data_IF_353458204606
#
_entry.id   IF_353458204606
#
_cell.length_a   1.000
_cell.length_b   1.000
_cell.length_c   1.000
_cell.angle_alpha   90.00
_cell.angle_beta   90.00
_cell.angle_gamma   90.00
#
_symmetry.space_group_name_H-M   'P 1'
#
loop_
_entity.id
_entity.type
_entity.pdbx_description
1 polymer ?
#
# COMPACT_ATOMS: atom_id res chain seq x y z
N UNK A 1 -0.78 14.31 6.00
CA UNK A 1 -1.55 12.61 5.56
C UNK A 1 -0.85 12.26 4.32
N UNK A 2 -0.29 11.24 4.57
CA UNK A 2 0.46 10.62 3.42
C UNK A 2 -0.59 9.87 2.95
N UNK A 3 -1.12 10.06 1.52
CA UNK A 3 -2.04 9.45 0.62
C UNK A 3 -1.32 9.10 -0.62
N UNK A 4 -0.35 8.29 -0.24
CA UNK A 4 0.50 7.41 -1.26
C UNK A 4 -0.03 6.02 -1.48
N UNK A 5 -0.25 5.34 -0.38
CA UNK A 5 -0.30 3.97 -0.61
C UNK A 5 -1.63 3.67 -0.78
N UNK A 6 -2.11 2.78 -1.20
CA UNK A 6 -3.62 2.06 -1.89
C UNK A 6 -3.23 0.42 -1.74
N UNK A 7 -3.99 -0.22 -1.18
CA UNK A 7 -4.11 -1.81 -1.23
C UNK A 7 -5.50 -1.79 -2.13
N UNK A 8 -5.25 -2.39 -3.31
CA UNK A 8 -6.36 -3.05 -4.04
C UNK A 8 -5.66 -4.53 -4.48
N UNK A 9 -7.15 -5.39 -4.69
CA UNK A 9 -7.19 -7.02 -5.84
C UNK A 9 -5.94 -6.54 -7.05
N UNK A 10 -5.43 -7.03 -7.53
CA UNK A 10 -4.91 -6.97 -8.84
C UNK A 10 -5.71 -7.16 -10.20
N UNK A 11 -6.64 -8.64 -9.87
CA UNK A 11 -7.50 -9.25 -10.58
C UNK A 11 -8.86 -9.06 -10.19
N UNK A 12 -9.51 -9.36 -9.19
CA UNK A 12 -10.72 -9.35 -8.38
C UNK A 12 -11.19 -7.73 -8.31
N UNK A 13 -12.49 -8.41 -8.25
CA UNK A 13 -13.19 -6.56 -7.97
C UNK A 13 -13.82 -6.01 -6.51
N UNK A 14 -13.64 -6.89 -5.41
CA UNK A 14 -13.29 -6.31 -3.75
C UNK A 14 -11.90 -7.10 -2.93
N UNK A 15 -11.54 -6.17 -2.32
CA UNK A 15 -10.68 -7.03 -0.91
C UNK A 15 -11.46 -7.59 -0.15
N UNK A 16 -12.95 -7.40 -0.04
CA UNK A 16 -13.75 -8.68 0.68
C UNK A 16 -13.90 -10.10 0.11
N UNK A 17 -13.93 -10.08 -1.14
CA UNK A 17 -13.72 -11.69 -1.30
C UNK A 17 -12.22 -12.01 -1.77
N UNK A 18 -11.43 -11.46 -1.28
CA UNK A 18 -10.11 -11.98 -1.60
C UNK A 18 -9.59 -11.89 -0.24
N UNK A 19 -9.66 -11.25 0.63
CA UNK A 19 -8.74 -11.32 2.15
C UNK A 19 -9.51 -12.61 3.24
N UNK A 20 -10.40 -13.09 2.54
CA UNK A 20 -11.10 -14.56 3.20
C UNK A 20 -10.12 -15.84 3.06
N UNK A 21 -9.43 -15.58 1.48
CA UNK A 21 -8.42 -16.89 1.25
C UNK A 21 -7.13 -16.57 2.31
N UNK A 22 -6.72 -16.02 2.97
CA UNK A 22 -5.69 -15.38 3.60
C UNK A 22 -6.06 -16.06 5.50
N UNK A 23 -7.46 -16.28 5.55
CA UNK A 23 -8.30 -16.09 7.04
C UNK A 23 -7.56 -17.41 7.80
N UNK A 24 -7.05 -18.47 7.30
CA UNK A 24 -6.28 -19.94 7.58
C UNK A 24 -4.87 -19.42 8.31
N UNK A 25 -4.18 -18.17 8.04
CA UNK A 25 -3.14 -17.21 8.04
C UNK A 25 -3.41 -16.24 9.28
N UNK A 26 -2.20 -15.94 9.58
CA UNK A 26 -2.01 -14.70 11.37
C UNK A 26 -2.31 -13.28 9.92
N UNK A 27 -1.95 -13.56 8.85
CA UNK A 27 -1.65 -12.30 8.00
C UNK A 27 -1.47 -12.66 6.48
N UNK A 28 -1.64 -11.55 5.59
CA UNK A 28 -1.20 -11.61 4.65
C UNK A 28 -0.02 -10.18 4.16
N UNK A 29 0.83 -10.73 3.58
CA UNK A 29 2.21 -9.29 3.40
C UNK A 29 1.78 -9.50 1.53
N UNK A 30 2.05 -7.97 1.17
CA UNK A 30 1.78 -7.50 0.38
C UNK A 30 2.35 -6.73 -0.08
N UNK A 31 3.29 -6.87 -1.93
CA UNK A 31 4.44 -6.25 -1.99
C UNK A 31 3.95 -5.46 -2.68
N UNK A 32 4.75 -4.23 -2.52
CA UNK A 32 5.14 -2.61 -2.77
C UNK A 32 4.90 -2.48 -4.62
N UNK A 33 4.35 -1.55 -5.66
CA UNK A 33 4.19 -1.19 -6.63
C UNK A 33 4.54 0.11 -6.54
N UNK A 34 6.14 0.30 -7.30
CA UNK A 34 6.72 1.73 -7.23
C UNK A 34 6.16 2.93 -8.36
N UNK A 35 5.12 4.13 -8.12
CA UNK A 35 5.01 4.66 -9.03
C UNK A 35 6.16 6.06 -9.06
N UNK A 36 6.58 6.61 -10.05
CA UNK A 36 7.38 7.40 -10.73
C UNK A 36 6.26 9.26 -10.30
N UNK A 37 6.90 10.13 -11.19
CA UNK A 37 6.20 11.49 -11.28
C UNK A 37 5.66 11.23 -12.66
N UNK A 38 5.67 10.28 -13.40
CA UNK A 38 5.05 10.55 -14.28
C UNK A 38 5.62 11.66 -15.47
N UNK A 39 6.71 12.12 -15.01
CA UNK A 39 7.58 12.98 -16.37
C UNK A 39 6.67 15.07 -15.00
N UNK A 40 5.49 14.63 -14.35
CA UNK A 40 5.08 15.87 -13.66
C UNK A 40 6.40 16.62 -12.85
N UNK A 41 6.58 18.41 -13.37
CA UNK A 41 6.55 19.23 -12.43
C UNK A 41 6.15 19.56 -11.11
N UNK A 42 5.22 19.63 -11.52
CA UNK A 42 4.10 19.91 -10.46
C UNK A 42 3.15 19.51 -10.12
N UNK A 43 2.40 19.65 -9.18
CA UNK A 43 1.34 18.41 -9.18
C UNK A 43 0.30 18.47 -10.09
N UNK A 44 -0.33 18.02 -10.57
CA UNK A 44 -1.21 17.92 -11.43
C UNK A 44 -2.61 18.06 -10.69
N UNK A 45 -3.70 18.71 -11.25
CA UNK A 45 -4.99 18.26 -10.67
C UNK A 45 -5.71 16.55 -10.87
N UNK A 46 -6.41 16.79 -9.54
CA UNK A 46 -6.95 15.28 -9.52
C UNK A 46 -6.99 14.21 -8.51
N UNK A 47 -7.20 12.68 -8.92
CA UNK A 47 -6.45 12.14 -8.25
C UNK A 47 -5.15 11.98 -8.19
N UNK A 48 -4.32 11.07 -7.14
CA UNK A 48 -2.92 10.47 -6.88
C UNK A 48 -2.70 9.32 -8.67
N UNK A 49 -3.94 8.35 -7.78
CA UNK A 49 -4.13 7.46 -9.06
C UNK A 49 -4.69 7.70 -9.96
N UNK A 50 -5.22 8.52 -10.48
CA UNK A 50 -5.59 9.12 -12.23
C UNK A 50 -4.12 9.50 -12.35
N UNK A 51 -3.70 10.38 -11.90
CA UNK A 51 -2.23 11.20 -12.49
C UNK A 51 -1.20 10.57 -12.73
N UNK A 52 -1.02 9.57 -12.05
CA UNK A 52 0.82 8.87 -11.83
C UNK A 52 0.49 7.33 -12.56
N UNK A 53 0.47 6.77 -13.05
CA UNK A 53 -0.18 5.80 -14.36
C UNK A 53 1.11 4.83 -14.50
N UNK A 54 2.61 5.41 -14.61
CA UNK A 54 3.30 4.92 -14.73
C UNK A 54 4.53 4.28 -13.20
N UNK A 55 5.00 3.04 -13.31
CA UNK A 55 5.33 2.39 -12.28
C UNK A 55 7.01 1.56 -12.98
N UNK A 56 7.59 1.30 -11.93
CA UNK A 56 8.89 0.34 -12.12
C UNK A 56 8.13 -0.84 -12.57
N UNK A 57 9.46 -1.63 -13.45
CA UNK A 57 8.67 -2.52 -14.03
C UNK A 57 8.75 -3.89 -13.34
N UNK A 58 9.10 -3.73 -12.35
CA UNK A 58 9.28 -5.33 -11.35
C UNK A 58 8.53 -4.59 -9.89
N UNK A 59 8.35 -5.34 -9.14
CA UNK A 59 7.61 -5.72 -8.01
C UNK A 59 8.56 -5.72 -6.67
N UNK A 60 8.41 -4.47 -5.94
CA UNK A 60 9.71 -4.12 -4.89
C UNK A 60 8.97 -5.22 -3.56
N UNK A 61 10.11 -5.52 -2.74
CA UNK A 61 10.35 -7.14 -2.46
C UNK A 61 10.04 -5.99 -0.79
N UNK A 62 9.78 -4.71 -0.56
CA UNK A 62 8.97 -4.84 0.69
C UNK A 62 7.79 -4.79 0.35
N UNK A 63 7.12 -5.15 1.62
CA UNK A 63 5.67 -5.90 2.17
C UNK A 63 4.90 -4.85 2.95
N UNK A 64 3.94 -4.64 3.20
CA UNK A 64 2.48 -4.51 3.95
C UNK A 64 1.89 -5.70 4.63
N UNK A 65 1.70 -5.58 5.75
CA UNK A 65 1.00 -6.74 5.89
C UNK A 65 0.21 -6.25 6.61
N UNK A 66 -1.64 -7.09 6.13
CA UNK A 66 -2.93 -7.34 6.76
C UNK A 66 -2.83 -8.31 7.72
N UNK A 67 -2.69 -8.34 9.03
CA UNK A 67 -2.92 -9.21 9.87
C UNK A 67 -3.66 -9.55 11.00
N UNK A 68 -4.56 -10.65 11.32
CA UNK A 68 -5.17 -10.48 12.82
C UNK A 68 -4.73 -10.23 13.81
N UNK A 69 -5.38 -9.51 14.47
CA UNK A 69 -4.31 -9.22 15.55
C UNK A 69 -4.10 -10.18 16.95
N UNK A 70 -5.25 -10.79 16.80
CA UNK A 70 -5.50 -12.38 17.94
C UNK A 70 -4.48 -13.48 17.26
N UNK A 71 -3.49 -13.20 16.29
CA UNK A 71 -2.91 -14.21 15.51
C UNK A 71 -1.29 -13.28 15.98
N UNK A 72 -1.36 -12.50 15.92
CA UNK A 72 0.44 -11.76 16.16
C UNK A 72 0.61 -11.22 17.84
N UNK A 73 1.87 -11.20 18.21
CA UNK A 73 2.47 -10.46 18.86
C UNK A 73 2.98 -8.80 19.12
N UNK A 74 3.45 -8.93 18.11
CA UNK A 74 4.11 -7.16 18.16
C UNK A 74 4.33 -7.07 17.01
N UNK A 75 4.35 -5.31 16.83
CA UNK A 75 4.78 -5.13 14.96
C UNK A 75 6.70 -5.27 15.17
N UNK A 76 7.05 -6.16 14.22
CA UNK A 76 8.55 -6.39 13.92
C UNK A 76 9.06 -5.37 13.03
N UNK A 77 10.17 -5.15 12.85
CA UNK A 77 10.89 -4.37 11.98
C UNK A 77 10.24 -2.79 11.60
N UNK A 78 9.74 -1.83 11.98
CA UNK A 78 9.41 -0.79 11.10
C UNK A 78 7.81 -0.73 10.73
N UNK A 79 7.34 -1.41 11.72
CA UNK A 79 6.26 -1.77 11.21
C UNK A 79 5.15 -2.25 9.96
N UNK A 80 6.19 -3.04 9.14
CA UNK A 80 6.16 -3.26 7.89
C UNK A 80 6.55 -5.04 8.39
N UNK A 81 6.38 -6.13 9.00
CA UNK A 81 6.41 -6.62 9.57
C UNK A 81 5.77 -7.27 11.08
N UNK A 82 5.16 -8.16 11.52
CA UNK A 82 4.29 -8.70 12.74
C UNK A 82 5.55 -10.06 13.42
N UNK A 83 5.74 -10.04 14.13
CA UNK A 83 5.83 -11.48 14.97
C UNK A 83 4.24 -12.46 15.54
N UNK A 84 4.61 -13.39 15.11
CA UNK A 84 3.06 -14.41 14.50
C UNK A 84 3.33 -15.30 16.49
N UNK A 85 2.08 -15.62 17.24
CA UNK A 85 2.12 -16.28 17.93
C UNK A 85 2.68 -17.94 17.47
N UNK A 86 2.60 -18.77 18.27
CA UNK A 86 3.50 -19.92 18.35
C UNK A 86 2.44 -20.50 17.70
N UNK A 87 3.16 -21.53 16.39
CA UNK A 87 2.38 -22.35 15.20
C UNK A 87 1.09 -21.62 14.33
N UNK A 88 1.62 -20.29 14.58
CA UNK A 88 0.94 -18.96 13.38
C UNK A 88 2.05 -18.50 12.16
N UNK A 89 1.61 -18.31 11.86
CA UNK A 89 2.68 -17.71 10.25
C UNK A 89 1.83 -16.67 9.14
N UNK A 90 2.23 -15.52 8.83
CA UNK A 90 2.01 -14.64 7.97
C UNK A 90 2.53 -15.81 6.33
N UNK A 91 1.91 -15.30 5.68
CA UNK A 91 2.23 -15.38 4.06
C UNK A 91 2.00 -14.37 3.19
N UNK A 92 2.78 -14.58 1.99
CA UNK A 92 2.77 -13.77 0.86
C UNK A 92 1.75 -14.11 0.25
N UNK A 93 0.88 -13.47 -0.72
CA UNK A 93 -0.24 -13.67 -1.86
C UNK A 93 0.23 -15.20 -2.60
N UNK A 94 0.89 -15.87 -2.88
CA UNK A 94 1.13 -17.70 -2.48
C UNK A 94 1.50 -18.35 -1.53
N UNK A 95 0.71 -18.19 -0.23
CA UNK A 95 0.66 -18.59 0.72
C UNK A 95 2.23 -19.01 1.35
N UNK A 96 3.27 -18.34 0.63
CA UNK A 96 4.44 -19.01 1.15
C UNK A 96 4.62 -17.96 2.41
N UNK A 97 5.51 -18.80 3.34
CA UNK A 97 5.68 -18.15 4.82
C UNK A 97 6.41 -17.20 4.84
N UNK A 98 6.43 -16.03 5.05
CA UNK A 98 6.89 -14.76 5.39
C UNK A 98 7.52 -14.67 6.98
N UNK A 99 8.86 -13.86 6.57
CA UNK A 99 9.84 -13.68 7.78
C UNK A 99 10.66 -12.25 7.42
N UNK A 100 10.13 -11.07 8.33
CA UNK A 100 10.43 -9.93 8.60
C UNK A 100 9.92 -9.42 6.87
N UNK A 101 10.17 -7.90 6.58
CA UNK A 101 9.55 -6.80 6.17
C UNK A 101 9.82 -7.33 4.29
N UNK A 102 10.79 -8.08 3.88
CA UNK A 102 11.03 -8.26 2.20
C UNK A 102 10.31 -9.66 2.15
N UNK A 103 9.43 -9.88 0.96
CA UNK A 103 9.37 -10.89 0.54
C UNK A 103 10.61 -11.40 -0.54
N UNK A 104 11.30 -12.51 -0.28
CA UNK A 104 12.42 -13.09 -1.47
C UNK A 104 11.89 -13.28 -2.24
N UNK A 105 10.62 -13.80 -3.15
CA UNK A 105 10.11 -13.88 -3.99
C UNK A 105 8.67 -12.93 -4.64
N UNK A 106 8.58 -11.37 -4.78
CA UNK A 106 7.92 -10.64 -5.23
C UNK A 106 7.22 -11.04 -6.39
N UNK A 107 6.04 -10.90 -5.55
CA UNK A 107 4.46 -10.75 -6.67
C UNK A 107 3.51 -9.57 -6.48
N UNK A 108 2.71 -9.47 -7.32
CA UNK A 108 1.50 -8.29 -7.12
C UNK A 108 0.20 -9.19 -8.09
N UNK A 109 0.94 -10.29 -7.95
CA UNK A 109 -0.64 -11.20 -8.89
C UNK A 109 -2.15 -10.92 -8.85
N UNK A 110 -2.54 -11.40 -6.69
CA UNK A 110 -3.72 -11.37 -6.53
C UNK A 110 -3.66 -9.60 -5.51
N UNK A 111 -2.62 -9.67 -4.80
CA UNK A 111 -3.28 -8.20 -3.77
C UNK A 111 -1.98 -7.50 -4.68
N UNK A 112 -1.76 -6.49 -4.36
CA UNK A 112 -0.84 -5.14 -4.33
C UNK A 112 -1.08 -3.71 -3.85
N UNK A 113 -0.21 -3.15 -3.68
CA UNK A 113 -0.38 -1.85 -3.17
C UNK A 113 0.66 -0.79 -3.40
N UNK A 114 0.03 -0.01 -4.67
CA UNK A 114 0.67 0.92 -5.56
C UNK A 114 0.91 1.59 -4.38
N UNK A 115 2.23 1.84 -4.15
CA UNK A 115 3.18 3.30 -3.53
C UNK A 115 3.68 4.44 -4.30
N UNK A 116 2.95 5.56 -4.44
CA UNK A 116 3.80 6.31 -5.14
C UNK A 116 4.45 7.71 -4.10
N UNK A 117 5.38 7.33 -3.91
CA UNK A 117 6.38 7.66 -3.28
C UNK A 117 7.31 9.11 -3.99
N UNK A 118 7.58 9.01 -5.20
CA UNK A 118 7.95 10.26 -5.94
C UNK A 118 6.90 11.24 -5.85
N UNK A 119 6.00 11.21 -6.30
CA UNK A 119 4.81 11.73 -7.00
C UNK A 119 5.41 12.99 -7.85
N UNK A 120 5.24 14.71 -8.03
CA UNK A 120 5.48 15.57 -8.66
C UNK A 120 6.85 15.87 -8.32
N UNK A 121 7.63 16.64 -9.50
CA UNK A 121 9.32 16.89 -8.85
C UNK A 121 9.51 18.05 -7.66
N UNK A 122 8.02 18.88 -7.79
CA UNK A 122 7.91 19.90 -7.06
C UNK A 122 7.73 19.24 -5.35
N UNK A 123 6.79 17.91 -5.09
CA UNK A 123 6.45 17.36 -4.37
C UNK A 123 7.92 16.29 -3.98
N UNK A 124 8.80 15.83 -4.46
CA UNK A 124 10.00 15.25 -4.29
C UNK A 124 10.72 16.07 -3.30
N UNK A 125 11.16 17.30 -4.22
CA UNK A 125 11.67 18.26 -3.49
C UNK A 125 11.43 19.24 -2.31
N UNK A 126 10.32 19.32 -1.92
CA UNK A 126 9.75 19.66 -0.53
C UNK A 126 9.62 18.62 0.34
N UNK A 127 9.70 17.53 -0.21
CA UNK A 127 9.74 15.94 0.51
C UNK A 127 10.91 15.60 1.32
N UNK A 128 12.55 16.00 0.49
CA UNK A 128 13.94 16.24 0.95
C UNK A 128 14.02 17.20 1.75
N UNK A 129 13.58 18.27 1.86
CA UNK A 129 13.57 19.71 2.73
C UNK A 129 12.77 19.38 4.29
N UNK A 130 12.02 18.08 4.42
CA UNK A 130 11.33 18.33 5.63
C UNK A 130 11.95 16.93 6.53
N UNK A 131 12.61 16.74 8.00
CA UNK A 131 12.78 15.59 8.17
C UNK A 131 11.84 14.45 7.90
N UNK A 132 12.17 13.15 8.21
CA UNK A 132 11.32 12.21 8.36
C UNK A 132 10.49 12.12 9.51
N UNK A 133 9.85 11.21 9.49
CA UNK A 133 8.61 11.26 10.95
C UNK A 133 9.42 11.02 11.88
N UNK A 134 10.19 10.43 12.11
CA UNK A 134 11.16 10.79 13.39
C UNK A 134 12.04 11.17 13.75
N UNK A 135 12.06 12.65 13.22
CA UNK A 135 12.58 14.16 13.15
C UNK A 135 14.14 13.54 12.88
N UNK A 136 15.15 12.26 11.67
CA UNK A 136 15.86 12.28 10.99
C UNK A 136 16.36 13.30 9.85
N UNK A 137 17.48 13.58 9.39
CA UNK A 137 17.19 14.52 8.42
C UNK A 137 16.77 13.64 7.29
N UNK A 138 16.74 13.80 6.03
CA UNK A 138 16.20 13.43 4.50
C UNK A 138 18.12 13.41 4.27
N UNK A 139 18.36 12.10 4.34
CA UNK A 139 20.09 11.62 3.59
C UNK A 139 20.43 11.72 1.84
N UNK A 140 19.05 11.51 1.10
CA UNK A 140 19.36 11.50 0.05
C UNK A 140 18.91 12.57 -0.99
N UNK A 141 19.96 12.54 -1.76
CA UNK A 141 20.35 13.73 -2.61
C UNK A 141 19.37 13.70 -3.75
N UNK A 142 19.26 15.08 -4.41
CA UNK A 142 18.35 15.12 -5.43
C UNK A 142 18.52 14.16 -6.60
N UNK A 143 19.64 13.80 -7.09
CA UNK A 143 20.35 12.74 -7.93
C UNK A 143 19.80 11.13 -7.65
N UNK A 144 19.98 10.99 -6.16
CA UNK A 144 19.86 9.56 -6.04
C UNK A 144 17.67 9.91 -5.94
N UNK A 145 17.08 10.82 -5.59
CA UNK A 145 15.84 10.77 -6.35
C UNK A 145 15.40 10.82 -8.07
N UNK A 146 15.46 11.40 -8.02
CA UNK A 146 16.13 11.60 -10.04
C UNK A 146 16.29 10.02 -10.45
N UNK A 147 17.41 9.38 -9.98
CA UNK A 147 17.19 7.91 -10.14
C UNK A 147 17.00 7.17 -10.07
N UNK A 148 15.95 7.02 -8.91
CA UNK A 148 14.18 6.67 -8.48
C UNK A 148 13.56 6.67 -9.40
N UNK A 149 13.19 7.92 -9.60
CA UNK A 149 12.08 8.28 -10.61
C UNK A 149 12.26 7.76 -12.05
N UNK A 150 13.41 7.66 -12.56
CA UNK A 150 14.09 7.48 -13.22
C UNK A 150 13.67 5.66 -13.86
N UNK A 151 13.92 4.63 -12.57
CA UNK A 151 13.38 3.69 -12.94
C UNK A 151 11.96 3.29 -12.36
N UNK A 152 10.81 4.42 -12.02
CA UNK A 152 9.59 4.27 -11.64
C UNK A 152 8.90 4.82 -12.38
N UNK A 153 9.56 4.61 -13.73
CA UNK A 153 8.08 5.12 -15.17
C UNK A 153 8.58 4.40 -16.12
N UNK A 154 8.79 2.55 -15.69
CA UNK A 154 9.33 2.37 -16.82
C UNK A 154 7.62 1.20 -17.70
N UNK A 155 6.74 0.90 -17.36
CA UNK A 155 5.43 0.68 -17.31
C UNK A 155 4.27 1.39 -17.00
N UNK A 156 3.64 1.54 -17.84
CA UNK A 156 2.15 1.53 -17.70
C UNK A 156 1.18 0.48 -16.38
N UNK A 157 0.80 0.91 -15.69
CA UNK A 157 -0.17 0.09 -14.93
C UNK A 157 -1.22 0.64 -14.66
N UNK A 158 -2.46 0.25 -15.46
CA UNK A 158 -4.01 0.81 -15.06
C UNK A 158 -4.77 0.13 -14.35
N UNK A 159 -4.04 -1.11 -13.48
CA UNK A 159 -4.98 -1.87 -12.91
C UNK A 159 -5.71 -1.13 -11.63
N UNK A 160 -5.74 -0.20 -10.93
CA UNK A 160 -6.37 0.58 -10.12
C UNK A 160 -7.44 1.79 -10.55
N UNK A 161 -7.44 1.66 -11.69
CA UNK A 161 -8.54 1.99 -12.43
C UNK A 161 -9.92 1.88 -12.10
N UNK A 162 -9.62 0.50 -12.79
CA UNK A 162 -11.32 -0.56 -11.91
C UNK A 162 -11.58 0.20 -10.78
N UNK A 163 -11.19 1.19 -10.09
CA UNK A 163 -11.69 1.68 -8.77
C UNK A 163 -11.88 3.35 -8.83
N UNK A 164 -11.20 3.31 -9.78
CA UNK A 164 -11.89 5.30 -10.18
C UNK A 164 -13.00 5.48 -10.65
N UNK A 165 -13.93 4.66 -11.09
CA UNK A 165 -15.30 5.11 -11.24
C UNK A 165 -16.29 5.10 -10.76
N UNK A 166 -15.89 4.96 -9.25
CA UNK A 166 -16.78 4.63 -8.36
C UNK A 166 -17.53 6.10 -7.30
N UNK A 167 -16.91 7.27 -7.75
CA UNK A 167 -17.21 8.45 -7.23
C UNK A 167 -18.10 9.71 -7.75
N UNK A 168 -19.09 9.35 -8.98
CA UNK A 168 -19.81 10.10 -9.42
C UNK A 168 -21.44 9.60 -9.14
N UNK A 169 -21.65 8.87 -7.81
CA UNK A 169 -22.56 8.88 -7.24
C UNK A 169 -23.00 9.07 -5.81
N UNK A 170 -23.68 10.27 -5.11
CA UNK A 170 -23.97 10.74 -3.75
C UNK A 170 -23.98 9.93 -3.17
N UNK A 171 -23.17 9.42 -2.12
CA UNK A 171 -23.38 8.58 -0.94
C UNK A 171 -23.55 9.51 0.08
N UNK A 172 -24.28 9.81 0.00
CA UNK A 172 -25.19 10.32 1.15
C UNK A 172 -25.37 9.21 2.36
N UNK A 173 -24.13 9.32 3.24
CA UNK A 173 -23.94 8.21 4.54
C UNK A 173 -24.84 8.87 5.87
N UNK A 174 -26.62 7.95 5.50
CA UNK A 174 -27.43 8.33 6.48
C UNK A 174 -26.57 7.72 7.85
N UNK A 175 -26.02 7.85 8.84
CA UNK A 175 -25.54 6.99 10.04
C UNK A 175 -26.98 6.84 10.30
N UNK A 176 -27.14 5.70 10.29
CA UNK A 176 -28.48 4.79 11.50
C UNK A 176 -27.86 4.34 12.78
N UNK A 177 -28.18 5.51 14.41
CA UNK A 177 -27.60 4.97 14.92
C UNK A 177 -27.63 3.61 15.90
N UNK A 178 -26.99 3.04 16.36
CA UNK A 178 -26.58 1.17 16.87
C UNK A 178 -27.88 1.50 17.97
N UNK A 179 -28.91 0.67 17.77
CA UNK A 179 -29.94 0.79 18.90
C UNK A 179 -29.48 -0.54 19.56
N UNK A 180 -29.13 0.26 21.31
CA UNK A 180 -28.51 -0.61 22.33
C UNK A 180 -29.53 -1.37 23.08
N UNK A 181 -29.51 -2.83 22.74
CA UNK A 181 -30.71 -3.21 23.65
C UNK A 181 -30.48 -3.86 25.13
N UNK A 182 -31.05 -2.84 25.80
CA UNK A 182 -30.29 -3.21 27.86
C UNK A 182 -31.02 -4.44 27.42
N UNK A 183 -30.31 -5.71 28.03
CA UNK A 183 -30.88 -7.00 28.82
C UNK A 183 -31.11 -6.49 30.67
N UNK A 184 -32.36 -6.75 31.16
CA UNK A 184 -32.60 -7.69 32.43
C UNK A 184 -34.17 -7.01 32.78
N UNK A 185 -35.07 -7.93 33.47
CA UNK A 185 -34.15 -8.65 34.36
C UNK A 185 -33.61 -10.31 34.48
#
# INVERSE_FOLDING_TARGET
MDDDEFLFPATDSDLREVLPRYENYAGVAVCWLLFGSNGHQQRPRGLVTSNYRNRAAWVDPHVKCIVDPSRVTSPAVGAHAFDCRPGETIVDEKYRPMVGPFCERPSADVLCVNHYVIKSREEMVRRRTRPKVDGAPNVRTIRQWEDFDAQYNAVEDLRIQRFTGLTNSSLTFTLSPFARRSHEP
#
